data_IF_263290335037
#
_entry.id   IF_263290335037
#
_cell.length_a   1.000
_cell.length_b   1.000
_cell.length_c   1.000
_cell.angle_alpha   90.00
_cell.angle_beta   90.00
_cell.angle_gamma   90.00
#
_symmetry.space_group_name_H-M   'P 1'
#
loop_
_entity.id
_entity.type
_entity.pdbx_description
1 polymer ?
#
# COMPACT_ATOMS: atom_id res chain seq x y z
N UNK A 1 -14.43 -9.25 17.91
CA UNK A 1 -13.49 -8.97 16.83
C UNK A 1 -13.86 -8.62 15.85
N UNK A 2 -14.21 -7.87 15.08
CA UNK A 2 -14.62 -7.21 13.80
C UNK A 2 -13.95 -8.34 13.35
N UNK A 3 -14.59 -9.29 12.30
CA UNK A 3 -14.03 -9.28 11.12
C UNK A 3 -13.45 -8.29 10.17
N UNK A 4 -12.27 -7.75 9.87
CA UNK A 4 -11.84 -6.84 9.28
C UNK A 4 -12.25 -7.27 7.36
N UNK A 5 -13.62 -6.97 7.10
CA UNK A 5 -13.85 -7.28 5.56
C UNK A 5 -12.95 -6.68 4.99
N UNK A 6 -12.28 -8.08 3.98
CA UNK A 6 -11.76 -7.44 2.93
C UNK A 6 -12.40 -7.30 1.66
N UNK A 7 -12.08 -6.55 1.42
CA UNK A 7 -12.64 -5.91 -0.40
C UNK A 7 -11.50 -6.25 -1.23
N UNK A 8 -12.13 -6.69 -2.23
CA UNK A 8 -11.57 -6.64 -3.78
C UNK A 8 -11.69 -5.82 -4.54
N UNK A 9 -10.70 -4.93 -4.53
CA UNK A 9 -10.36 -3.72 -5.67
C UNK A 9 -10.69 -4.03 -7.09
N UNK A 10 -11.26 -3.90 -8.06
CA UNK A 10 -11.53 -3.89 -9.33
C UNK A 10 -10.64 -2.38 -10.05
N UNK A 11 -8.96 -2.34 -10.13
CA UNK A 11 -8.49 -1.55 -10.85
C UNK A 11 -7.90 -1.75 -11.94
N UNK A 12 -7.81 -1.11 -13.11
CA UNK A 12 -7.06 -1.05 -14.24
C UNK A 12 -5.49 -0.37 -13.70
N UNK A 13 -4.29 -0.66 -13.93
CA UNK A 13 -3.15 0.43 -13.94
C UNK A 13 -2.20 -0.35 -15.21
N UNK A 14 -1.95 0.63 -15.16
CA UNK A 14 -0.73 0.59 -16.43
C UNK A 14 0.16 -0.57 -16.04
N UNK A 15 1.09 -1.52 -17.37
CA UNK A 15 1.67 -2.59 -17.15
C UNK A 15 2.97 -2.13 -16.64
N UNK A 16 3.99 -0.82 -16.57
CA UNK A 16 4.95 -0.62 -16.08
C UNK A 16 4.53 -0.60 -14.02
N UNK A 17 3.30 -0.20 -13.86
CA UNK A 17 2.99 -0.16 -12.63
C UNK A 17 2.71 -1.43 -11.97
N UNK A 18 2.26 -2.59 -12.41
CA UNK A 18 1.83 -3.83 -12.39
C UNK A 18 3.39 -4.75 -12.34
N UNK A 19 4.43 -4.33 -13.03
CA UNK A 19 5.78 -4.81 -12.92
C UNK A 19 6.57 -4.39 -11.21
N UNK A 20 6.40 -3.02 -11.13
CA UNK A 20 6.83 -1.84 -10.13
C UNK A 20 6.31 -2.95 -8.90
N UNK A 21 5.24 -3.12 -8.72
CA UNK A 21 4.21 -3.77 -7.94
C UNK A 21 5.11 -5.36 -7.66
N UNK A 22 5.22 -5.78 -8.50
CA UNK A 22 6.04 -7.18 -8.34
C UNK A 22 7.21 -7.13 -7.63
N UNK A 23 7.98 -6.23 -8.30
CA UNK A 23 9.32 -5.61 -7.53
C UNK A 23 9.26 -5.75 -6.75
N UNK A 24 8.27 -4.99 -5.89
CA UNK A 24 8.27 -4.54 -4.74
C UNK A 24 7.53 -5.72 -3.94
N UNK A 25 6.87 -6.22 -4.24
CA UNK A 25 6.72 -7.55 -3.53
C UNK A 25 7.98 -8.72 -3.54
N UNK A 26 8.73 -8.71 -3.97
CA UNK A 26 10.04 -9.29 -4.24
C UNK A 26 11.08 -8.79 -3.26
N UNK A 27 11.24 -7.73 -3.71
CA UNK A 27 11.81 -7.02 -2.33
C UNK A 27 11.79 -7.19 -1.04
N UNK A 28 10.10 -6.98 -0.59
CA UNK A 28 9.66 -7.53 0.98
C UNK A 28 9.90 -8.90 1.00
N UNK A 29 9.82 -9.84 0.18
CA UNK A 29 9.95 -11.21 0.47
C UNK A 29 10.92 -11.64 0.81
N UNK A 30 12.24 -11.31 0.06
CA UNK A 30 13.46 -11.18 0.32
C UNK A 30 13.67 -10.59 1.81
N UNK A 31 13.10 -9.70 2.22
CA UNK A 31 13.56 -8.90 3.70
C UNK A 31 12.41 -9.56 4.72
N UNK A 32 11.69 -10.39 4.74
CA UNK A 32 10.65 -10.66 5.12
C UNK A 32 11.27 -12.15 5.69
N UNK A 33 11.58 -11.88 7.36
CA UNK A 33 11.91 -13.60 7.46
C UNK A 33 11.29 -14.95 7.80
N UNK A 34 10.24 -14.63 8.07
CA UNK A 34 9.07 -15.82 7.87
C UNK A 34 7.57 -15.49 6.92
N UNK A 35 7.35 -16.13 6.24
CA UNK A 35 5.89 -16.00 5.77
C UNK A 35 5.79 -16.09 3.99
N UNK A 36 5.06 -16.14 3.52
CA UNK A 36 4.71 -15.60 1.98
C UNK A 36 4.24 -14.13 2.27
N UNK A 37 5.09 -13.39 0.90
CA UNK A 37 4.55 -11.92 1.27
C UNK A 37 3.30 -11.65 0.02
N UNK A 38 2.30 -11.62 -0.04
CA UNK A 38 1.12 -11.14 -1.27
C UNK A 38 1.24 -9.68 -1.69
N UNK A 39 1.04 -10.01 -2.72
CA UNK A 39 1.09 -8.16 -3.80
C UNK A 39 -0.47 -7.60 -3.20
N UNK A 40 -1.45 -8.09 -2.24
CA UNK A 40 -2.45 -7.28 -1.84
C UNK A 40 -1.73 -6.73 -0.32
N UNK A 41 -1.55 -7.50 0.24
CA UNK A 41 -0.72 -7.01 1.53
C UNK A 41 0.67 -5.67 1.40
N UNK A 42 1.57 -5.55 0.38
CA UNK A 42 1.95 -4.81 0.06
C UNK A 42 1.61 -3.30 -0.55
N UNK A 43 0.63 -3.56 -1.92
CA UNK A 43 -0.18 -2.56 -2.10
C UNK A 43 -1.09 -1.72 -0.99
N UNK A 44 -1.77 -3.01 0.15
CA UNK A 44 -2.66 -1.81 1.37
C UNK A 44 -1.31 -1.68 1.90
N UNK A 45 0.18 -1.50 2.37
CA UNK A 45 1.10 -0.84 2.83
C UNK A 45 1.48 0.14 2.39
N UNK A 46 1.46 0.37 0.37
CA UNK A 46 1.58 1.44 0.25
C UNK A 46 0.94 2.54 0.29
N UNK A 47 -0.62 1.85 0.15
CA UNK A 47 -1.76 3.00 0.43
C UNK A 47 -1.88 4.14 1.63
N UNK A 48 -1.56 2.57 2.75
CA UNK A 48 -1.38 3.43 4.05
C UNK A 48 -0.61 4.26 4.26
N UNK A 49 0.53 4.31 3.99
CA UNK A 49 1.87 5.12 3.74
C UNK A 49 1.34 6.29 3.30
N UNK A 50 0.86 6.18 1.91
CA UNK A 50 0.51 7.53 0.97
C UNK A 50 -0.56 7.91 1.92
N UNK A 51 -1.34 7.53 2.05
CA UNK A 51 -2.50 7.97 2.81
C UNK A 51 -2.20 9.14 4.40
N UNK A 52 -1.55 8.51 5.09
CA UNK A 52 -0.39 9.39 6.38
C UNK A 52 0.32 10.60 5.62
N UNK A 53 1.33 10.25 4.64
CA UNK A 53 1.51 11.58 3.84
C UNK A 53 0.56 12.55 3.78
N UNK A 54 -0.42 12.18 2.97
CA UNK A 54 -1.77 12.65 2.53
C UNK A 54 -2.23 13.69 3.80
N UNK A 55 -3.04 13.00 4.92
CA UNK A 55 -3.39 13.45 5.95
C UNK A 55 -2.19 14.55 6.71
N UNK A 56 -0.95 13.99 6.98
CA UNK A 56 0.21 15.24 7.43
C UNK A 56 0.14 16.09 6.50
N UNK A 57 0.15 16.35 4.85
CA UNK A 57 -0.37 17.36 4.48
C UNK A 57 -1.47 18.35 4.71
N UNK A 58 -2.58 17.76 4.50
CA UNK A 58 -3.88 18.58 4.93
C UNK A 58 -3.74 19.02 6.57
N UNK A 59 -3.29 18.59 7.36
CA UNK A 59 -2.85 19.36 8.83
C UNK A 59 -2.45 20.44 8.33
N UNK A 60 -1.28 20.43 7.92
CA UNK A 60 -0.11 21.66 8.06
C UNK A 60 -0.53 22.55 7.11
N UNK A 61 -1.92 22.36 5.70
CA UNK A 61 -2.25 23.41 5.02
C UNK A 61 -3.71 23.72 6.11
N UNK A 62 -4.10 23.54 6.87
CA UNK A 62 -5.18 24.03 7.78
C UNK A 62 -4.62 24.62 9.29
N UNK A 63 -3.55 24.58 9.34
CA UNK A 63 -2.63 25.07 10.72
C UNK A 63 -2.50 26.44 9.59
N UNK A 64 -1.87 26.98 8.86
CA UNK A 64 -1.46 28.10 8.20
C UNK A 64 -2.44 28.51 7.33
N UNK A 65 -3.70 28.15 7.00
CA UNK A 65 -5.34 29.32 7.29
C UNK A 65 -5.60 29.64 9.05
#
# INVERSE_FOLDING_TARGET
MEEQKRIQLNVRVAQDTADKLDELTAYYQKHTKYGKVYKGDVLTDIIDKSYDIMEKQVSMEKRYQ
#
